data_IF_876395818940
#
_entry.id   IF_876395818940
#
_cell.length_a   1.000
_cell.length_b   1.000
_cell.length_c   1.000
_cell.angle_alpha   90.00
_cell.angle_beta   90.00
_cell.angle_gamma   90.00
#
_symmetry.space_group_name_H-M   'P 1'
#
loop_
_entity.id
_entity.type
_entity.pdbx_description
1 polymer ?
#
# COMPACT_ATOMS: atom_id res chain seq x y z
N UNK A 1 18.89 -37.33 35.06
CA UNK A 1 19.51 -35.63 35.01
C UNK A 1 21.21 -35.15 33.86
N UNK A 2 22.05 -36.83 33.01
CA UNK A 2 22.29 -35.90 31.76
C UNK A 2 20.96 -36.38 30.75
N UNK A 3 19.99 -37.05 30.61
CA UNK A 3 18.44 -36.90 29.51
C UNK A 3 18.31 -35.22 29.50
N UNK A 4 18.14 -34.64 30.65
CA UNK A 4 17.68 -33.48 30.48
C UNK A 4 18.87 -32.40 30.51
N UNK A 5 20.23 -32.66 30.21
CA UNK A 5 20.98 -31.58 30.00
C UNK A 5 21.08 -31.87 28.45
N UNK A 6 21.33 -32.46 27.71
CA UNK A 6 20.97 -32.62 26.46
C UNK A 6 20.03 -31.95 25.45
N UNK A 7 18.66 -32.49 26.42
CA UNK A 7 17.91 -32.06 25.29
C UNK A 7 17.64 -30.28 25.78
N UNK A 8 18.26 -29.39 27.13
CA UNK A 8 18.79 -28.44 27.00
C UNK A 8 19.34 -27.72 26.12
N UNK A 9 20.09 -28.42 26.28
CA UNK A 9 22.12 -27.97 24.56
C UNK A 9 21.43 -28.09 23.52
N UNK A 10 20.32 -29.38 23.09
CA UNK A 10 19.80 -29.33 21.90
C UNK A 10 18.55 -28.15 21.68
N UNK A 11 18.33 -27.42 22.24
CA UNK A 11 17.47 -26.38 22.21
C UNK A 11 17.51 -25.04 22.23
N UNK A 12 19.04 -25.20 22.83
CA UNK A 12 20.08 -23.70 22.82
C UNK A 12 20.66 -23.72 21.40
N UNK A 13 20.96 -24.79 21.06
CA UNK A 13 21.76 -25.02 19.54
C UNK A 13 20.82 -24.57 18.28
N UNK A 14 19.44 -24.86 18.69
CA UNK A 14 18.64 -24.70 17.41
C UNK A 14 18.56 -22.90 17.75
N UNK A 15 17.90 -22.50 18.54
CA UNK A 15 17.78 -21.50 19.14
C UNK A 15 19.13 -19.91 19.10
N UNK A 16 20.17 -20.67 18.92
CA UNK A 16 21.59 -19.80 18.61
C UNK A 16 21.76 -20.02 16.95
N UNK A 17 21.40 -21.39 16.52
CA UNK A 17 21.08 -20.89 14.95
C UNK A 17 20.10 -20.42 14.25
N UNK A 18 19.00 -20.64 14.92
CA UNK A 18 17.36 -19.25 14.52
C UNK A 18 18.09 -18.00 14.74
N UNK A 19 18.78 -17.77 15.54
CA UNK A 19 19.32 -16.14 15.81
C UNK A 19 20.45 -15.48 14.98
N UNK A 20 21.30 -17.01 14.43
CA UNK A 20 22.27 -16.33 13.80
C UNK A 20 22.23 -15.95 12.36
N UNK A 21 21.37 -17.15 11.96
CA UNK A 21 20.28 -16.93 10.76
C UNK A 21 19.67 -15.53 10.10
N UNK A 22 19.07 -14.88 11.61
CA UNK A 22 18.57 -13.38 11.39
C UNK A 22 19.07 -13.18 11.21
N UNK A 23 20.71 -12.79 12.14
CA UNK A 23 21.62 -11.41 12.05
C UNK A 23 22.54 -11.58 10.89
N UNK A 24 22.47 -12.87 10.33
CA UNK A 24 23.34 -13.06 8.88
C UNK A 24 22.33 -12.26 7.83
N UNK A 25 20.95 -12.51 7.40
CA UNK A 25 20.11 -11.78 6.47
C UNK A 25 19.84 -10.22 7.13
N UNK A 26 19.94 -9.94 8.49
CA UNK A 26 20.08 -8.91 8.41
C UNK A 26 21.49 -8.04 8.22
N UNK A 27 22.39 -8.27 8.32
CA UNK A 27 23.95 -8.00 8.33
C UNK A 27 23.92 -7.95 6.85
N UNK A 28 23.41 -9.04 5.88
CA UNK A 28 23.16 -9.00 4.59
C UNK A 28 22.73 -7.83 3.87
N UNK A 29 21.35 -7.68 4.25
CA UNK A 29 20.32 -6.25 3.93
C UNK A 29 21.22 -5.42 4.17
N UNK A 30 22.06 -4.96 5.47
CA UNK A 30 22.57 -4.02 5.42
C UNK A 30 23.92 -3.41 4.21
N UNK A 31 25.01 -4.61 4.33
CA UNK A 31 25.86 -4.21 3.06
C UNK A 31 25.22 -4.11 2.14
N UNK A 32 24.45 -4.59 1.69
CA UNK A 32 23.81 -4.53 0.41
C UNK A 32 23.36 -3.44 -0.49
N UNK A 33 22.85 -2.52 0.49
CA UNK A 33 22.40 -1.03 0.88
C UNK A 33 23.36 -0.21 0.29
N UNK A 34 24.20 -0.27 1.71
CA UNK A 34 25.45 0.34 1.81
C UNK A 34 26.54 0.42 0.54
N UNK A 35 26.05 -0.46 -0.84
CA UNK A 35 26.47 -0.65 -1.87
C UNK A 35 25.70 0.11 -3.00
N UNK A 36 24.39 0.42 -2.59
CA UNK A 36 23.77 1.08 -3.59
C UNK A 36 24.09 2.44 -3.52
N UNK A 37 24.32 3.30 -4.95
CA UNK A 37 24.32 4.71 -4.67
C UNK A 37 22.99 5.61 -4.24
N UNK A 38 23.58 6.69 -3.80
CA UNK A 38 22.53 7.70 -3.71
C UNK A 38 21.44 7.82 -4.44
N UNK A 39 21.61 8.08 -5.66
CA UNK A 39 21.29 8.07 -6.17
C UNK A 39 20.15 7.41 -7.34
N UNK A 40 20.37 5.79 -6.56
CA UNK A 40 19.54 4.35 -6.70
C UNK A 40 18.37 4.58 -6.24
N UNK A 41 18.37 5.19 -4.63
CA UNK A 41 17.56 4.84 -3.71
C UNK A 41 16.08 5.60 -4.23
N UNK A 42 16.05 6.64 -5.23
CA UNK A 42 14.33 6.77 -5.76
C UNK A 42 14.01 5.87 -6.46
N UNK A 43 14.92 4.43 -7.40
CA UNK A 43 14.41 3.43 -7.99
C UNK A 43 14.13 2.74 -6.87
N UNK A 44 14.88 2.48 -5.65
CA UNK A 44 14.42 1.24 -4.13
C UNK A 44 13.53 1.63 -3.80
N UNK A 45 13.02 3.03 -3.58
CA UNK A 45 11.78 3.54 -3.19
C UNK A 45 10.58 3.25 -4.03
N UNK A 46 10.64 3.51 -5.16
CA UNK A 46 9.58 3.44 -6.27
C UNK A 46 9.37 1.46 -6.60
N UNK A 47 10.38 0.72 -6.21
CA UNK A 47 10.21 -0.77 -6.29
C UNK A 47 9.47 -1.09 -4.75
N UNK A 48 10.00 -1.18 -3.56
CA UNK A 48 9.64 -1.16 -2.46
C UNK A 48 7.86 -0.59 -2.36
N UNK A 49 7.20 0.21 -2.99
CA UNK A 49 6.01 0.64 -3.08
C UNK A 49 5.43 0.18 -3.99
N UNK A 50 5.98 -0.65 -5.16
CA UNK A 50 5.38 -1.37 -5.93
C UNK A 50 5.27 -2.80 -5.41
N UNK A 51 6.15 -3.20 -4.86
CA UNK A 51 5.86 -4.63 -4.58
C UNK A 51 4.94 -4.50 -3.27
N UNK A 52 4.36 -3.59 -2.55
CA UNK A 52 3.69 -3.26 -1.53
C UNK A 52 2.60 -3.53 -1.96
N UNK A 53 2.13 -2.69 -3.54
CA UNK A 53 0.36 -2.76 -4.33
C UNK A 53 0.19 -3.98 -4.40
N UNK A 54 1.82 -4.59 -5.37
CA UNK A 54 1.47 -5.65 -5.89
C UNK A 54 1.33 -6.83 -4.67
N UNK A 55 1.80 -7.11 -4.15
CA UNK A 55 1.47 -7.94 -2.95
C UNK A 55 0.48 -8.05 -2.49
N UNK A 56 -0.70 -6.71 -2.07
CA UNK A 56 -1.76 -6.41 -1.50
C UNK A 56 -3.00 -6.95 -2.59
N UNK A 57 -2.95 -7.70 -3.10
CA UNK A 57 -3.64 -8.18 -4.57
C UNK A 57 -4.42 -6.50 -4.78
N UNK A 58 -4.96 -7.16 -5.99
CA UNK A 58 -6.03 -6.30 -7.03
C UNK A 58 -6.83 -4.91 -6.65
N UNK A 59 -6.86 -5.11 -4.73
CA UNK A 59 -7.15 -4.86 -4.07
C UNK A 59 -7.67 -3.15 -3.81
N UNK A 60 -5.96 -2.84 -3.98
CA UNK A 60 -5.56 -1.42 -3.78
C UNK A 60 -4.85 -0.47 -4.60
N UNK A 61 -4.18 -1.74 -6.12
CA UNK A 61 -4.01 -1.48 -7.52
C UNK A 61 -4.82 -0.19 -7.87
N UNK A 62 -6.19 -0.41 -7.70
CA UNK A 62 -6.95 0.29 -8.42
C UNK A 62 -7.00 1.81 -7.72
N UNK A 63 -6.71 2.04 -6.71
CA UNK A 63 -6.41 3.22 -5.54
C UNK A 63 -5.43 3.89 -6.21
N UNK A 64 -4.10 3.46 -7.10
CA UNK A 64 -2.87 4.04 -7.40
C UNK A 64 -2.92 4.31 -9.09
N UNK A 65 -4.25 3.88 -9.66
CA UNK A 65 -4.51 4.04 -11.30
C UNK A 65 -5.70 4.53 -11.45
N UNK A 66 -6.68 4.46 -10.67
CA UNK A 66 -7.47 5.67 -11.26
C UNK A 66 -7.29 7.37 -10.56
N UNK A 67 -5.71 7.60 -10.26
CA UNK A 67 -5.75 8.91 -10.28
C UNK A 67 -4.71 9.65 -11.06
N UNK A 68 -4.25 8.50 -11.89
CA UNK A 68 -3.02 8.65 -12.32
C UNK A 68 -3.00 8.93 -14.13
N UNK A 69 -4.45 8.78 -14.35
CA UNK A 69 -5.01 9.75 -15.33
C UNK A 69 -5.02 10.83 -15.49
N UNK A 70 -4.94 11.57 -16.57
CA UNK A 70 -4.72 13.18 -16.90
C UNK A 70 -5.86 14.01 -16.11
N UNK A 71 -7.30 13.26 -16.64
CA UNK A 71 -8.60 13.37 -16.52
C UNK A 71 -9.35 13.61 -15.26
N UNK A 72 -8.45 12.36 -14.36
CA UNK A 72 -9.04 11.84 -13.34
C UNK A 72 -8.10 12.51 -12.05
N UNK A 73 -7.11 12.79 -11.99
CA UNK A 73 -5.85 13.67 -11.25
C UNK A 73 -6.64 14.61 -9.99
N UNK A 74 -6.94 15.64 -11.30
CA UNK A 74 -7.95 16.74 -11.12
C UNK A 74 -9.13 17.11 -9.96
N UNK A 75 -9.58 16.04 -9.65
CA UNK A 75 -10.17 15.17 -8.72
C UNK A 75 -9.63 14.55 -7.48
N UNK A 76 -8.62 14.29 -7.24
CA UNK A 76 -8.00 14.22 -5.94
C UNK A 76 -7.70 15.23 -4.78
N UNK A 77 -7.64 16.22 -5.39
CA UNK A 77 -6.98 17.19 -4.65
C UNK A 77 -7.81 18.28 -4.04
N UNK A 78 -9.19 18.72 -4.60
CA UNK A 78 -10.32 19.46 -5.33
C UNK A 78 -11.33 19.83 -4.16
N UNK A 79 -12.02 20.39 -3.77
CA UNK A 79 -13.30 21.00 -3.65
C UNK A 79 -14.18 20.99 -4.38
N UNK A 80 -14.60 19.44 -4.67
CA UNK A 80 -15.67 18.89 -5.62
C UNK A 80 -16.94 19.59 -5.71
N UNK A 81 -17.45 20.15 -6.58
CA UNK A 81 -18.65 20.83 -7.66
C UNK A 81 -19.69 20.06 -7.79
N UNK A 82 -20.88 19.86 -7.69
CA UNK A 82 -21.83 19.10 -8.25
C UNK A 82 -21.24 18.66 -9.54
N UNK A 83 -20.79 19.77 -10.79
CA UNK A 83 -20.56 19.74 -11.35
C UNK A 83 -19.18 18.36 -11.91
N UNK A 84 -18.90 18.31 -10.94
CA UNK A 84 -17.27 17.70 -11.14
C UNK A 84 -18.07 15.80 -10.75
N UNK A 85 -19.14 15.59 -10.51
CA UNK A 85 -19.60 14.48 -10.03
C UNK A 85 -19.21 13.21 -11.17
N UNK A 86 -19.77 13.70 -12.41
CA UNK A 86 -20.16 12.60 -13.37
C UNK A 86 -18.70 12.56 -14.07
N UNK A 87 -18.33 13.39 -14.49
CA UNK A 87 -16.73 13.38 -14.93
C UNK A 87 -15.90 12.60 -14.43
N UNK A 88 -16.01 12.32 -12.87
CA UNK A 88 -15.34 11.75 -12.14
C UNK A 88 -16.03 9.98 -11.51
N UNK A 89 -16.96 10.21 -11.08
CA UNK A 89 -17.57 8.87 -11.63
C UNK A 89 -17.41 7.88 -12.75
N UNK A 90 -17.40 8.48 -14.05
CA UNK A 90 -16.94 7.85 -15.32
C UNK A 90 -15.34 7.40 -15.05
N UNK A 91 -14.41 8.05 -14.47
CA UNK A 91 -13.07 7.91 -14.23
C UNK A 91 -13.40 6.46 -13.35
N UNK A 92 -14.39 6.25 -12.81
CA UNK A 92 -14.00 5.27 -11.16
C UNK A 92 -14.86 3.98 -12.38
N UNK A 93 -15.92 4.38 -13.70
CA UNK A 93 -16.63 2.69 -13.97
C UNK A 93 -15.43 1.26 -14.01
N UNK A 94 -14.44 1.92 -14.74
CA UNK A 94 -12.98 0.80 -14.99
C UNK A 94 -13.07 0.10 -13.64
N UNK A 95 -13.22 0.22 -12.14
CA UNK A 95 -13.19 0.25 -11.07
C UNK A 95 -14.24 -0.19 -10.14
N UNK A 96 -15.47 -0.06 -10.64
CA UNK A 96 -16.90 -0.13 -9.98
C UNK A 96 -17.00 -1.39 -9.03
N UNK A 97 -16.46 -2.50 -9.85
CA UNK A 97 -16.11 -3.50 -8.29
C UNK A 97 -15.67 -3.38 -7.13
N UNK A 98 -14.70 -2.68 -7.15
CA UNK A 98 -13.68 -1.90 -5.94
C UNK A 98 -14.66 -0.99 -5.33
N UNK A 99 -15.07 0.11 -5.88
CA UNK A 99 -15.95 1.13 -5.54
C UNK A 99 -17.50 0.63 -5.07
N UNK A 100 -18.28 0.13 -5.48
CA UNK A 100 -19.47 -0.39 -5.17
C UNK A 100 -19.44 -0.69 -3.57
N UNK A 101 -18.52 -1.12 -2.99
CA UNK A 101 -18.03 -2.07 -1.32
C UNK A 101 -17.91 -0.76 -0.42
N UNK A 102 -18.08 0.47 -1.27
CA UNK A 102 -17.18 2.29 -0.17
C UNK A 102 -18.67 1.93 0.32
N UNK A 103 -18.61 2.90 1.71
CA UNK A 103 -20.45 3.14 2.00
C UNK A 103 -21.06 4.13 0.92
N UNK A 104 -21.96 3.68 0.90
CA UNK A 104 -22.90 4.58 0.15
C UNK A 104 -22.45 5.13 -1.42
N UNK A 105 -21.67 4.04 -2.30
CA UNK A 105 -21.11 3.82 -3.55
C UNK A 105 -22.18 2.66 -4.24
N UNK A 106 -22.60 1.93 -3.85
CA UNK A 106 -23.78 1.14 -4.29
C UNK A 106 -24.97 1.85 -5.13
N UNK A 107 -25.55 2.73 -4.28
CA UNK A 107 -26.72 3.51 -4.41
C UNK A 107 -26.21 4.44 -5.63
N UNK A 108 -24.90 5.02 -5.46
CA UNK A 108 -24.54 5.66 -6.87
C UNK A 108 -24.69 4.94 -8.52
N UNK A 109 -24.09 4.04 -8.12
CA UNK A 109 -23.84 3.04 -9.51
C UNK A 109 -25.06 2.47 -9.91
N UNK A 110 -26.03 2.07 -8.95
CA UNK A 110 -27.40 1.99 -9.23
C UNK A 110 -28.28 2.59 -9.52
N UNK A 111 -28.22 3.90 -10.05
CA UNK A 111 -29.08 5.28 -10.73
C UNK A 111 -28.47 6.37 -10.79
N UNK A 112 -27.34 6.07 -11.34
CA UNK A 112 -26.26 7.39 -11.89
C UNK A 112 -26.62 8.43 -12.24
N UNK A 113 -27.82 8.91 -12.77
CA UNK A 113 -28.51 10.22 -13.34
C UNK A 113 -29.84 10.86 -12.47
N UNK A 114 -29.87 10.06 -11.28
CA UNK A 114 -30.85 10.56 -9.78
C UNK A 114 -30.39 11.09 -9.11
N UNK A 115 -28.97 9.99 -8.80
CA UNK A 115 -28.36 10.21 -7.36
C UNK A 115 -27.18 11.00 -7.46
N UNK A 116 -27.14 12.47 -8.19
CA UNK A 116 -25.64 13.11 -7.94
C UNK A 116 -25.86 13.29 -6.59
N UNK A 117 -26.41 13.64 -5.46
CA UNK A 117 -26.30 13.90 -3.91
C UNK A 117 -25.55 12.77 -3.34
N UNK A 118 -25.89 11.41 -3.45
CA UNK A 118 -25.45 10.16 -3.27
C UNK A 118 -23.91 9.31 -3.96
N UNK A 119 -24.08 10.44 -5.43
CA UNK A 119 -22.93 10.03 -5.95
C UNK A 119 -21.39 11.13 -5.42
N UNK A 120 -21.87 12.17 -5.04
CA UNK A 120 -21.08 13.24 -4.99
C UNK A 120 -20.65 12.45 -3.21
N UNK A 121 -21.05 11.89 -2.21
CA UNK A 121 -21.19 11.00 -0.88
C UNK A 121 -19.82 9.89 -1.12
N UNK A 122 -20.35 8.96 -2.36
CA UNK A 122 -19.40 8.28 -2.33
C UNK A 122 -18.30 8.41 -3.28
N UNK A 123 -18.28 9.54 -3.78
CA UNK A 123 -16.90 10.13 -4.67
C UNK A 123 -15.90 10.67 -3.03
N UNK A 124 -16.60 11.22 -2.28
CA UNK A 124 -15.99 11.74 -1.35
C UNK A 124 -15.26 10.68 -0.34
N UNK A 125 -15.61 9.71 -0.24
CA UNK A 125 -15.53 8.33 0.77
C UNK A 125 -14.45 7.85 -0.28
N UNK A 126 -14.46 7.60 -1.55
CA UNK A 126 -13.46 7.01 -2.50
C UNK A 126 -11.89 8.39 -2.84
N UNK A 127 -11.80 9.41 -2.69
CA UNK A 127 -11.07 10.40 -2.22
C UNK A 127 -10.65 9.95 -1.19
N UNK A 128 -11.22 9.95 -0.01
CA UNK A 128 -10.87 9.82 0.88
C UNK A 128 -10.04 8.41 1.64
N UNK A 129 -10.85 7.56 1.33
CA UNK A 129 -9.95 6.69 0.96
C UNK A 129 -8.63 6.15 0.37
N UNK A 130 -8.77 7.10 -0.92
CA UNK A 130 -7.84 7.12 -1.77
C UNK A 130 -6.35 7.41 -1.27
N UNK A 131 -6.77 8.63 -0.52
CA UNK A 131 -5.71 9.46 0.60
C UNK A 131 -5.33 9.02 1.72
N UNK A 132 -5.94 8.00 2.42
CA UNK A 132 -5.77 6.80 3.61
C UNK A 132 -4.68 6.40 3.43
N UNK A 133 -5.37 4.94 2.24
CA UNK A 133 -4.16 3.83 1.56
C UNK A 133 -2.63 4.71 1.21
N UNK A 134 -2.66 5.97 0.33
CA UNK A 134 -1.71 6.34 -0.32
C UNK A 134 -0.86 6.71 0.99
N UNK A 135 -1.08 7.48 1.73
CA UNK A 135 -0.60 7.81 3.06
C UNK A 135 -0.28 6.38 3.93
N UNK A 136 -1.04 5.14 3.95
CA UNK A 136 -0.14 4.32 4.81
C UNK A 136 0.61 3.45 4.08
N UNK A 137 0.32 3.64 2.63
CA UNK A 137 1.70 2.84 1.65
C UNK A 137 2.62 3.69 2.09
N UNK A 138 2.59 4.51 1.76
CA UNK A 138 3.92 5.63 2.26
C UNK A 138 4.55 5.58 3.36
N UNK A 139 3.91 5.07 4.04
CA UNK A 139 4.47 5.32 6.05
C UNK A 139 5.15 3.85 5.54
N UNK A 140 4.76 2.91 4.96
CA UNK A 140 5.31 1.17 5.07
C UNK A 140 6.32 1.50 3.95
N UNK A 141 6.35 2.04 3.16
CA UNK A 141 7.71 2.40 1.85
C UNK A 141 8.78 3.23 3.08
N UNK A 142 8.57 3.93 4.03
CA UNK A 142 9.59 4.52 4.55
C UNK A 142 10.11 3.95 5.62
N UNK A 143 9.45 3.12 6.51
CA UNK A 143 9.22 1.93 7.39
C UNK A 143 10.71 1.08 6.48
N UNK A 144 10.32 0.22 5.64
CA UNK A 144 10.96 -0.65 4.95
C UNK A 144 12.32 -0.07 4.77
N UNK A 145 12.36 1.36 4.04
CA UNK A 145 13.57 1.98 3.88
C UNK A 145 14.48 2.04 4.79
N UNK A 146 13.75 2.57 5.87
CA UNK A 146 14.68 2.66 7.38
C UNK A 146 14.63 1.35 7.94
N UNK A 147 14.00 0.09 7.57
CA UNK A 147 14.33 -0.54 8.43
C UNK A 147 15.73 -1.48 7.70
N UNK A 148 15.61 -1.45 6.08
CA UNK A 148 17.14 -1.24 5.49
C UNK A 148 17.76 -0.52 5.66
N UNK A 149 17.99 0.67 6.00
CA UNK A 149 19.28 1.37 6.18
C UNK A 149 19.94 1.23 7.49
N UNK A 150 18.89 0.78 8.28
CA UNK A 150 19.15 -0.13 9.53
C UNK A 150 20.13 -1.10 10.02
N UNK A 151 19.36 -1.93 8.63
CA UNK A 151 20.08 -3.27 8.44
C UNK A 151 19.84 -4.10 9.79
N UNK A 152 17.46 -4.32 9.95
CA UNK A 152 17.13 -5.01 11.12
C UNK A 152 16.54 -5.65 10.48
#
# INVERSE_FOLDING_TARGET
>A
MRFFMLTICLLATVALASAYQKKAAILGQKSFLATIPSSCMEYVEKLVKWEIIESSKKEIDWIFKWPNSTTCAQFVSDQLTEEDVDPCMQCLLPYEQHVIKLPGCQNCYDNFTQAKKLCKRCLTEIVYVTEAVTCAVEAKVKLILTLLHLGV
#
